data_IF_650077554012
#
_entry.id   IF_650077554012
#
_cell.length_a   1.000
_cell.length_b   1.000
_cell.length_c   1.000
_cell.angle_alpha   90.00
_cell.angle_beta   90.00
_cell.angle_gamma   90.00
#
_symmetry.space_group_name_H-M   'P 1'
#
loop_
_entity.id
_entity.type
_entity.pdbx_description
1 polymer ?
#
# COMPACT_ATOMS: atom_id res chain seq x y z
N UNK A 1 42.05 28.87 44.80
CA UNK A 1 40.89 27.76 44.14
C UNK A 1 39.73 28.12 43.95
N UNK A 2 39.52 29.25 42.77
CA UNK A 2 38.21 28.95 41.97
C UNK A 2 37.90 29.01 40.92
N UNK A 3 38.09 27.40 40.35
CA UNK A 3 37.63 27.47 38.61
C UNK A 3 36.39 27.99 38.69
N UNK A 4 35.84 28.99 37.14
CA UNK A 4 34.87 28.83 36.87
C UNK A 4 34.52 28.70 35.97
N UNK A 5 33.75 27.58 35.62
CA UNK A 5 33.61 26.58 34.17
C UNK A 5 32.58 27.91 33.61
N UNK A 6 32.85 28.53 32.44
CA UNK A 6 31.84 29.09 31.91
C UNK A 6 30.97 27.58 30.67
N UNK A 7 30.04 27.55 30.91
CA UNK A 7 29.19 26.58 29.82
C UNK A 7 29.04 27.58 28.88
N UNK A 8 29.55 27.68 27.74
CA UNK A 8 29.37 28.28 26.50
C UNK A 8 27.59 27.15 26.04
N UNK A 9 26.64 27.72 26.24
CA UNK A 9 25.22 26.90 25.63
C UNK A 9 25.15 27.37 24.11
N UNK A 10 25.52 26.48 23.30
CA UNK A 10 25.43 26.94 21.65
C UNK A 10 23.64 26.10 21.51
N UNK A 11 22.98 27.11 22.10
CA UNK A 11 21.47 27.00 21.51
C UNK A 11 21.47 26.60 20.24
N UNK A 12 21.18 25.70 19.87
CA UNK A 12 20.81 25.40 17.73
C UNK A 12 19.08 26.97 18.15
N UNK A 13 19.74 27.82 17.93
CA UNK A 13 18.72 28.94 16.90
C UNK A 13 18.72 28.82 15.49
N UNK A 14 17.76 27.94 15.30
CA UNK A 14 17.65 27.33 13.91
C UNK A 14 16.37 28.23 13.54
N UNK A 15 17.22 29.22 12.62
CA UNK A 15 16.28 30.01 11.94
C UNK A 15 14.61 29.00 11.71
N UNK A 16 13.48 29.62 11.74
CA UNK A 16 12.57 29.14 10.85
C UNK A 16 12.46 29.26 9.60
N UNK A 17 13.04 28.06 9.01
CA UNK A 17 13.25 27.88 7.79
C UNK A 17 11.49 28.26 7.10
N UNK A 18 10.71 28.82 6.20
CA UNK A 18 9.88 28.70 5.69
C UNK A 18 10.23 27.46 5.07
N UNK A 19 9.02 26.76 5.45
CA UNK A 19 8.74 25.39 4.61
C UNK A 19 8.62 25.43 3.39
N UNK A 20 9.68 24.85 2.26
CA UNK A 20 9.14 24.85 0.62
C UNK A 20 7.81 24.24 0.75
N UNK A 21 6.79 25.24 -0.04
CA UNK A 21 5.69 25.12 -0.82
C UNK A 21 6.21 23.69 -1.23
N UNK A 22 5.64 22.46 -0.82
CA UNK A 22 6.14 20.87 -1.21
C UNK A 22 4.99 20.98 -1.62
N UNK A 23 5.47 20.54 -3.51
CA UNK A 23 4.54 19.49 -4.04
C UNK A 23 3.54 18.62 -3.22
N UNK A 24 2.04 18.94 -2.93
CA UNK A 24 1.03 18.37 -2.71
C UNK A 24 1.44 16.08 -2.96
N UNK A 25 0.84 15.77 -1.85
CA UNK A 25 0.99 14.57 -1.61
C UNK A 25 0.92 13.80 -3.10
N UNK A 26 1.62 12.91 -3.61
CA UNK A 26 2.03 11.80 -4.92
C UNK A 26 0.27 11.38 -4.71
N UNK A 27 -0.28 11.18 -5.93
CA UNK A 27 -2.01 10.27 -5.62
C UNK A 27 -1.88 9.91 -6.75
N UNK A 28 -2.95 8.57 -6.93
CA UNK A 28 -3.54 7.90 -8.04
C UNK A 28 -4.35 7.65 -7.98
N UNK A 29 -5.15 7.17 -9.24
CA UNK A 29 -6.51 6.58 -8.66
C UNK A 29 -6.93 5.31 -8.78
N UNK A 30 -7.48 4.70 -8.11
CA UNK A 30 -8.31 2.95 -8.25
C UNK A 30 -9.18 2.77 -8.12
N UNK A 31 -9.94 2.03 -8.40
CA UNK A 31 -11.84 1.45 -8.47
C UNK A 31 -11.65 0.87 -7.15
N UNK A 32 -11.99 1.53 -6.34
CA UNK A 32 -13.29 1.22 -4.93
C UNK A 32 -14.20 0.27 -5.40
N UNK A 33 -14.18 -0.75 -4.63
CA UNK A 33 -15.48 -1.81 -4.04
C UNK A 33 -16.30 -1.54 -3.35
N UNK A 34 -17.55 -1.04 -2.97
CA UNK A 34 -18.30 -1.09 -1.94
C UNK A 34 -18.72 -2.29 -1.28
N UNK A 35 -19.61 -2.85 -0.50
CA UNK A 35 -20.15 -3.58 -0.14
C UNK A 35 -21.38 -4.00 -0.91
N UNK A 36 -20.83 -5.47 -1.79
CA UNK A 36 -21.83 -5.72 -2.48
C UNK A 36 -21.44 -5.72 -4.09
N UNK A 37 -20.40 -4.99 -4.56
CA UNK A 37 -19.55 -5.18 -5.50
C UNK A 37 -19.62 -3.53 -6.82
N UNK A 38 -20.56 -2.54 -5.75
CA UNK A 38 -20.65 -1.13 -6.73
C UNK A 38 -19.53 -0.51 -7.00
N UNK A 39 -18.56 -0.33 -8.27
CA UNK A 39 -17.53 0.34 -8.68
C UNK A 39 -17.58 1.93 -7.99
N UNK A 40 -16.54 2.30 -7.44
CA UNK A 40 -16.57 3.76 -7.03
C UNK A 40 -15.37 4.50 -7.95
N UNK A 41 -15.04 6.00 -7.50
CA UNK A 41 -13.77 6.10 -8.38
C UNK A 41 -12.61 6.71 -6.80
N UNK A 42 -11.83 5.78 -6.32
CA UNK A 42 -11.01 6.79 -5.26
C UNK A 42 -9.98 7.03 -5.61
N UNK A 43 -8.76 7.79 -4.94
CA UNK A 43 -7.62 8.39 -4.65
C UNK A 43 -6.93 7.43 -3.25
N UNK A 44 -5.78 6.66 -3.76
CA UNK A 44 -4.81 6.51 -2.78
C UNK A 44 -3.78 7.24 -3.29
N UNK A 45 -3.07 7.50 -1.90
CA UNK A 45 -1.96 8.50 -1.51
C UNK A 45 -0.18 7.80 -1.42
N UNK A 46 0.69 8.21 -2.16
CA UNK A 46 1.77 7.59 -1.82
C UNK A 46 2.50 8.77 -0.85
N UNK A 47 2.47 7.71 0.35
CA UNK A 47 3.14 8.54 1.74
C UNK A 47 4.85 8.27 1.88
N UNK A 48 5.68 7.60 1.19
CA UNK A 48 6.33 6.91 0.85
C UNK A 48 6.64 6.62 -0.27
N UNK A 49 8.21 7.56 -0.97
CA UNK A 49 8.61 6.69 -2.47
C UNK A 49 10.04 6.72 -2.39
N UNK A 50 11.01 5.32 -2.52
CA UNK A 50 12.19 5.69 -2.46
C UNK A 50 12.51 4.59 -3.58
N UNK A 51 13.53 5.19 -4.85
CA UNK A 51 13.93 3.56 -5.87
C UNK A 51 15.35 3.97 -5.42
N UNK A 52 15.67 2.57 -6.12
CA UNK A 52 17.21 2.27 -6.27
C UNK A 52 17.39 1.31 -7.22
N UNK A 53 18.23 1.23 -7.96
CA UNK A 53 18.42 -0.04 -9.77
C UNK A 53 17.98 -1.14 -9.49
N UNK A 54 17.70 -2.16 -8.49
CA UNK A 54 16.64 -3.27 -8.02
C UNK A 54 15.46 -2.87 -7.85
N UNK A 55 14.76 -2.23 -7.12
CA UNK A 55 13.77 -2.10 -6.87
C UNK A 55 12.89 -0.57 -6.21
N UNK A 56 11.88 -0.14 -6.68
CA UNK A 56 10.62 0.97 -5.85
C UNK A 56 10.05 0.47 -4.60
N UNK A 57 10.18 1.02 -3.17
CA UNK A 57 9.60 0.97 -2.27
C UNK A 57 8.58 2.16 -2.07
N UNK A 58 7.52 1.24 -1.43
CA UNK A 58 6.19 2.77 -1.15
C UNK A 58 5.62 2.48 -0.45
N UNK A 59 5.31 3.15 0.48
CA UNK A 59 4.01 3.31 1.54
C UNK A 59 2.71 3.76 0.83
N UNK A 60 1.62 2.78 0.60
CA UNK A 60 0.46 3.06 -0.27
C UNK A 60 -0.64 3.50 0.99
N UNK A 61 -1.48 4.93 1.22
CA UNK A 61 -2.41 4.67 2.08
C UNK A 61 -3.78 5.09 1.34
N UNK A 62 -4.88 3.98 1.23
CA UNK A 62 -6.25 3.59 0.78
C UNK A 62 -7.06 3.22 1.63
N UNK A 63 -8.44 3.10 1.28
CA UNK A 63 -9.02 3.02 1.73
C UNK A 63 -9.39 1.24 1.40
N UNK A 64 -9.58 0.64 1.73
CA UNK A 64 -9.64 -1.08 1.75
C UNK A 64 -11.29 -1.59 1.69
N UNK A 65 -11.64 -1.19 2.64
CA UNK A 65 -13.15 -1.85 3.29
C UNK A 65 -13.73 -0.75 3.99
N UNK A 66 -15.43 -0.31 3.53
CA UNK A 66 -16.50 1.03 4.16
C UNK A 66 -17.11 0.08 4.47
N UNK A 67 -17.42 -0.77 4.75
CA UNK A 67 -18.50 -2.15 4.84
C UNK A 67 -18.76 -1.87 7.05
N UNK A 68 -17.74 -1.27 7.67
CA UNK A 68 -18.35 -1.27 9.09
C UNK A 68 -17.79 0.54 9.42
N UNK A 69 -18.52 1.11 10.31
CA UNK A 69 -18.53 2.10 11.50
C UNK A 69 -16.51 2.09 11.50
N UNK A 70 -16.72 3.46 11.27
CA UNK A 70 -15.28 4.33 11.40
C UNK A 70 -14.50 3.59 12.93
N UNK A 71 -15.21 3.05 13.43
CA UNK A 71 -14.81 2.50 15.33
C UNK A 71 -13.52 1.31 14.87
N UNK A 72 -14.19 0.59 13.49
CA UNK A 72 -13.24 -0.90 13.26
C UNK A 72 -13.15 -0.46 11.93
N UNK A 73 -12.79 0.34 11.36
CA UNK A 73 -12.54 0.44 10.01
C UNK A 73 -11.63 2.23 9.77
N UNK A 74 -10.20 1.51 9.48
CA UNK A 74 -9.02 2.43 9.30
C UNK A 74 -8.47 2.84 7.63
N UNK A 75 -7.89 4.01 7.65
CA UNK A 75 -7.17 3.75 6.17
C UNK A 75 -5.82 2.81 6.34
N UNK A 76 -5.98 1.92 5.08
CA UNK A 76 -4.75 0.68 5.17
C UNK A 76 -3.70 1.24 4.72
N UNK A 77 -2.58 0.92 5.16
CA UNK A 77 -1.45 1.05 4.26
C UNK A 77 -0.51 -0.02 4.13
N UNK A 78 -0.44 -0.02 2.60
CA UNK A 78 0.67 -1.03 2.08
C UNK A 78 1.43 -0.81 2.15
N UNK A 79 2.60 -1.57 2.61
CA UNK A 79 4.34 -1.24 2.05
C UNK A 79 4.53 -2.03 0.49
N UNK A 80 5.00 -1.71 -0.32
CA UNK A 80 4.92 -2.47 -1.76
C UNK A 80 6.27 -2.45 -2.20
N UNK A 81 7.05 -3.21 -2.20
CA UNK A 81 8.62 -3.12 -3.27
C UNK A 81 8.29 -3.42 -4.62
N UNK A 82 8.61 -2.85 -5.97
CA UNK A 82 8.14 -2.95 -7.13
C UNK A 82 9.70 -3.16 -8.15
N UNK A 83 10.14 -4.09 -8.49
CA UNK A 83 11.53 -4.65 -8.90
C UNK A 83 11.22 -3.25 -10.58
N UNK A 84 12.39 -3.15 -10.33
CA UNK A 84 13.22 -2.05 -11.18
C UNK A 84 13.81 -2.94 -12.20
N UNK A 85 14.32 -3.72 -12.23
CA UNK A 85 15.28 -4.95 -13.31
C UNK A 85 14.55 -5.35 -14.23
N UNK A 86 13.49 -5.25 -14.66
CA UNK A 86 12.89 -5.49 -15.39
C UNK A 86 12.73 -4.57 -16.70
N UNK A 87 12.55 -5.41 -17.89
CA UNK A 87 12.98 -4.71 -19.27
C UNK A 87 11.74 -3.62 -19.56
N UNK A 88 10.45 -3.56 -19.13
CA UNK A 88 8.99 -2.87 -19.32
C UNK A 88 8.48 -2.95 -17.95
N UNK A 89 7.27 -1.73 -18.23
CA UNK A 89 6.50 -1.62 -16.83
C UNK A 89 5.55 -2.67 -17.11
N UNK A 90 5.19 -3.26 -18.07
CA UNK A 90 4.58 -4.29 -17.98
C UNK A 90 4.87 -5.76 -17.37
N UNK A 91 6.30 -6.08 -17.18
CA UNK A 91 7.02 -7.03 -16.73
C UNK A 91 7.43 -6.76 -15.21
N UNK A 92 7.25 -5.55 -14.90
CA UNK A 92 7.84 -5.27 -13.80
C UNK A 92 6.62 -5.92 -12.31
N UNK A 93 6.72 -6.81 -11.24
CA UNK A 93 6.81 -7.09 -10.67
C UNK A 93 6.62 -6.93 -9.02
N UNK A 94 6.07 -7.12 -7.93
CA UNK A 94 5.93 -7.74 -6.73
C UNK A 94 7.11 -7.98 -6.02
N UNK A 95 8.24 -7.57 -5.25
CA UNK A 95 9.56 -7.83 -4.70
C UNK A 95 8.81 -8.33 -3.33
N UNK A 96 8.27 -7.98 -2.89
CA UNK A 96 7.51 -7.45 -1.64
C UNK A 96 6.58 -6.86 -1.16
N UNK A 97 5.12 -7.22 -0.35
CA UNK A 97 4.56 -7.02 -0.13
C UNK A 97 3.74 -7.00 1.33
N UNK A 98 4.02 -6.12 2.64
CA UNK A 98 3.25 -6.05 3.44
C UNK A 98 2.40 -5.12 4.23
N UNK A 99 1.28 -5.36 5.29
CA UNK A 99 0.65 -4.55 6.17
C UNK A 99 1.19 -4.74 7.59
N UNK A 100 2.19 -5.30 7.95
CA UNK A 100 2.65 -5.00 9.21
C UNK A 100 4.10 -4.49 9.45
N UNK A 101 5.04 -5.18 10.29
CA UNK A 101 6.32 -4.73 10.45
C UNK A 101 6.94 -2.98 10.69
N UNK A 102 6.04 -2.34 11.36
CA UNK A 102 6.08 -1.00 11.19
C UNK A 102 6.18 -0.34 9.81
N UNK A 103 5.93 -0.74 8.45
CA UNK A 103 6.14 -0.67 7.30
C UNK A 103 4.32 -0.36 7.08
N UNK A 104 3.36 -1.32 7.57
CA UNK A 104 1.98 -0.51 6.71
C UNK A 104 1.13 -1.07 7.85
N UNK A 105 -0.43 -1.00 7.70
CA UNK A 105 -1.51 -0.91 8.62
C UNK A 105 -2.35 -1.69 7.83
N UNK A 106 -2.88 -2.96 8.27
CA UNK A 106 -3.94 -3.70 7.75
C UNK A 106 -4.89 -2.77 8.32
N UNK A 107 -6.02 -1.73 7.71
CA UNK A 107 -6.66 -0.89 8.34
C UNK A 107 -8.17 -1.25 8.53
N UNK A 108 -8.66 -2.29 8.03
CA UNK A 108 -10.07 -3.02 7.96
C UNK A 108 -10.15 -4.43 8.85
N UNK A 109 -11.32 -4.43 9.89
CA UNK A 109 -11.71 -5.64 10.52
C UNK A 109 -10.59 -6.64 10.65
N UNK A 110 -9.81 -6.74 11.83
CA UNK A 110 -8.85 -7.78 12.27
C UNK A 110 -9.67 -8.09 13.32
N UNK A 111 -10.28 -9.32 13.58
CA UNK A 111 -10.04 -10.54 12.28
C UNK A 111 -11.10 -10.39 11.28
N UNK A 112 -11.38 -10.98 10.39
CA UNK A 112 -12.10 -10.80 9.47
C UNK A 112 -13.90 -10.84 10.05
N UNK A 113 -14.89 -9.74 9.81
CA UNK A 113 -16.42 -10.08 10.51
C UNK A 113 -17.04 -11.46 10.27
N UNK A 114 -16.75 -12.00 8.79
CA UNK A 114 -17.21 -13.11 8.72
C UNK A 114 -16.61 -14.49 9.28
N UNK A 115 -15.71 -14.35 9.15
CA UNK A 115 -15.11 -15.31 9.92
C UNK A 115 -13.69 -14.94 10.53
N UNK A 116 -13.98 -15.21 12.26
CA UNK A 116 -12.68 -14.84 12.79
C UNK A 116 -11.81 -15.07 13.54
N UNK A 117 -11.10 -16.88 12.58
CA UNK A 117 -10.30 -17.39 12.39
C UNK A 117 -9.38 -16.58 11.03
N UNK A 118 -9.57 -15.97 10.22
CA UNK A 118 -9.27 -15.36 9.13
C UNK A 118 -8.52 -13.93 10.25
N UNK A 119 -7.51 -14.05 10.69
CA UNK A 119 -6.70 -12.87 11.90
C UNK A 119 -5.82 -12.48 10.16
N UNK A 120 -5.29 -11.60 11.08
CA UNK A 120 -3.97 -10.41 10.11
C UNK A 120 -3.08 -11.62 9.36
N UNK A 121 -2.57 -12.16 10.16
CA UNK A 121 -1.66 -13.53 9.92
C UNK A 121 -2.03 -14.53 9.06
N UNK A 122 -3.59 -14.77 9.24
CA UNK A 122 -4.56 -16.00 8.30
C UNK A 122 -4.03 -15.05 6.38
N UNK A 123 -4.88 -13.55 6.98
CA UNK A 123 -4.87 -13.06 5.45
C UNK A 123 -3.56 -12.48 4.87
N UNK A 124 -2.39 -12.40 5.69
CA UNK A 124 -1.14 -12.56 5.22
C UNK A 124 -0.70 -13.55 4.43
N UNK A 125 -0.20 -14.89 4.91
CA UNK A 125 -0.15 -16.11 4.70
C UNK A 125 -1.04 -16.28 3.16
N UNK A 126 -2.17 -16.59 3.36
CA UNK A 126 -3.43 -17.37 2.14
C UNK A 126 -3.40 -16.11 1.49
N UNK A 127 -3.56 -15.04 1.34
CA UNK A 127 -3.51 -13.87 0.38
C UNK A 127 -2.06 -12.30 0.03
N UNK A 128 -2.12 -11.70 0.66
CA UNK A 128 -0.98 -10.63 1.03
C UNK A 128 0.28 -11.62 0.29
N UNK A 129 1.00 -12.48 0.66
CA UNK A 129 2.30 -13.03 0.30
C UNK A 129 2.05 -13.95 -0.97
N UNK A 130 0.84 -14.45 -1.19
CA UNK A 130 0.37 -14.75 -2.59
C UNK A 130 0.46 -14.12 -3.59
N UNK A 131 0.61 -12.88 -3.65
CA UNK A 131 0.98 -10.80 -4.72
C UNK A 131 2.19 -11.21 -4.75
N UNK A 132 3.32 -11.74 -4.13
CA UNK A 132 4.53 -11.52 -4.31
C UNK A 132 5.09 -12.67 -5.83
N UNK A 133 5.84 -11.70 -6.74
CA UNK A 133 6.23 -12.11 -7.75
C UNK A 133 5.65 -11.90 -8.84
N UNK A 134 3.67 -11.51 -8.39
CA UNK A 134 2.76 -10.95 -9.59
C UNK A 134 3.74 -10.04 -10.41
N UNK A 135 3.26 -9.66 -11.35
CA UNK A 135 3.42 -8.71 -12.68
C UNK A 135 2.56 -7.77 -12.92
N UNK A 136 3.10 -6.69 -12.91
CA UNK A 136 1.97 -5.83 -14.08
C UNK A 136 1.02 -6.63 -14.67
N UNK A 137 0.92 -7.24 -15.32
CA UNK A 137 0.20 -8.04 -16.61
C UNK A 137 -0.58 -9.14 -16.13
N UNK A 138 0.11 -9.68 -14.75
CA UNK A 138 -0.73 -10.54 -13.72
C UNK A 138 -1.84 -9.78 -13.23
N UNK A 139 -1.58 -8.40 -12.33
CA UNK A 139 -2.63 -7.93 -11.88
C UNK A 139 -3.87 -6.70 -13.01
N UNK A 140 -2.85 -6.77 -13.99
CA UNK A 140 -3.79 -6.46 -15.32
C UNK A 140 -5.29 -7.24 -16.08
N UNK A 141 -4.67 -8.73 -15.93
CA UNK A 141 -5.64 -9.68 -15.96
C UNK A 141 -6.64 -10.03 -15.00
N UNK A 142 -6.26 -9.63 -14.23
CA UNK A 142 -7.82 -9.27 -13.33
C UNK A 142 -8.92 -8.79 -12.91
N UNK A 143 -9.86 -9.64 -13.36
CA UNK A 143 -11.41 -9.41 -13.94
C UNK A 143 -12.09 -8.21 -12.99
N UNK A 144 -11.62 -7.57 -11.85
CA UNK A 144 -12.30 -7.08 -10.79
C UNK A 144 -13.31 -7.58 -9.67
N UNK A 145 -13.95 -7.22 -8.74
CA UNK A 145 -14.62 -7.65 -8.05
C UNK A 145 -15.06 -9.05 -7.81
N UNK A 146 -14.71 -9.90 -6.95
CA UNK A 146 -15.22 -11.14 -6.52
C UNK A 146 -14.09 -11.85 -7.15
N UNK A 147 -13.10 -11.44 -8.08
CA UNK A 147 -12.11 -12.68 -8.64
C UNK A 147 -11.03 -12.85 -8.28
N UNK A 148 -10.19 -13.20 -8.07
CA UNK A 148 -8.79 -13.52 -7.49
C UNK A 148 -8.00 -13.61 -8.65
N UNK A 149 -6.56 -13.25 -8.65
CA UNK A 149 -5.54 -13.57 -9.03
C UNK A 149 -5.16 -14.89 -8.90
N UNK A 150 -4.29 -15.14 -10.13
CA UNK A 150 -4.50 -17.21 -10.18
C UNK A 150 -3.35 -18.12 -9.06
N UNK A 151 -2.61 -16.79 -8.26
CA UNK A 151 -2.00 -17.14 -6.99
C UNK A 151 -3.30 -17.10 -5.61
N UNK A 152 -3.90 -16.84 -6.13
CA UNK A 152 -4.91 -16.64 -4.48
C UNK A 152 -6.09 -17.64 -4.79
N UNK A 153 -5.91 -18.26 -3.82
CA UNK A 153 -7.00 -19.40 -3.31
C UNK A 153 -8.47 -18.59 -2.99
N UNK A 154 -9.64 -18.39 -3.74
CA UNK A 154 -10.60 -17.96 -3.52
C UNK A 154 -11.50 -18.03 -2.60
N UNK A 155 -11.47 -19.70 -2.15
CA UNK A 155 -12.53 -20.18 -0.68
C UNK A 155 -11.27 -19.30 0.23
N UNK A 156 -10.04 -19.09 0.37
CA UNK A 156 -9.08 -18.60 1.52
C UNK A 156 -9.47 -17.44 1.73
N UNK A 157 -10.09 -16.68 0.87
CA UNK A 157 -10.63 -14.92 0.83
C UNK A 157 -11.74 -15.12 1.09
N UNK A 158 -12.87 -15.91 1.05
CA UNK A 158 -14.22 -16.00 1.27
C UNK A 158 -14.71 -15.61 2.42
N UNK A 159 -15.37 -13.92 2.55
CA UNK A 159 -16.12 -13.63 3.37
C UNK A 159 -14.83 -12.05 3.06
N UNK A 160 -13.82 -11.69 2.91
CA UNK A 160 -12.92 -10.83 2.56
C UNK A 160 -12.81 -9.85 1.20
N UNK A 161 -13.80 -10.51 0.46
CA UNK A 161 -13.92 -10.38 -1.26
C UNK A 161 -13.76 -8.74 -1.01
N UNK A 162 -14.50 -7.90 -0.40
CA UNK A 162 -14.35 -6.44 -0.34
C UNK A 162 -12.90 -5.78 -0.52
N UNK A 163 -11.99 -6.01 0.88
CA UNK A 163 -10.78 -5.96 0.89
C UNK A 163 -9.71 -6.42 0.26
N UNK A 164 -9.76 -7.64 -0.42
CA UNK A 164 -8.80 -8.76 -1.37
C UNK A 164 -9.36 -8.12 -2.77
N UNK A 165 -10.24 -7.40 -3.31
CA UNK A 165 -10.84 -6.84 -4.56
C UNK A 165 -10.03 -5.38 -4.58
N UNK A 166 -10.36 -4.42 -3.53
CA UNK A 166 -9.74 -2.81 -3.55
C UNK A 166 -7.86 -3.16 -3.07
N UNK A 167 -7.69 -3.75 -2.75
CA UNK A 167 -6.07 -4.28 -2.38
C UNK A 167 -5.48 -4.44 -3.49
N UNK A 168 -6.22 -5.63 -4.88
CA UNK A 168 -5.47 -5.57 -6.23
C UNK A 168 -5.82 -4.44 -6.64
N UNK A 169 -7.17 -3.91 -6.90
CA UNK A 169 -7.54 -2.88 -7.58
C UNK A 169 -6.78 -1.59 -6.95
N UNK A 170 -6.33 -1.27 -5.66
CA UNK A 170 -4.71 -0.42 -5.96
C UNK A 170 -3.70 -0.75 -6.40
N UNK A 171 -3.23 -1.78 -6.04
CA UNK A 171 -1.83 -2.27 -6.83
C UNK A 171 -1.91 -2.45 -8.14
N UNK A 172 -2.95 -2.72 -9.01
CA UNK A 172 -3.80 -2.33 -10.27
C UNK A 172 -2.67 -0.83 -10.77
N UNK A 173 -3.53 0.09 -9.59
CA UNK A 173 -2.94 1.87 -10.21
C UNK A 173 -1.62 2.05 -9.83
N UNK A 174 -0.91 1.44 -8.48
CA UNK A 174 0.22 1.66 -8.23
C UNK A 174 0.87 1.23 -9.69
N UNK A 175 0.87 -0.05 -9.91
CA UNK A 175 1.52 -0.59 -11.39
C UNK A 175 1.53 0.63 -12.27
N UNK A 176 0.07 1.16 -12.72
CA UNK A 176 -0.07 1.82 -14.02
C UNK A 176 1.33 2.87 -13.33
N UNK A 177 1.14 3.55 -12.22
CA UNK A 177 1.75 4.98 -11.85
C UNK A 177 3.42 4.44 -12.36
N UNK A 178 3.52 3.44 -11.52
CA UNK A 178 5.55 3.24 -11.68
C UNK A 178 5.38 3.04 -12.86
N UNK A 179 4.89 2.34 -13.72
CA UNK A 179 5.47 2.31 -15.12
C UNK A 179 5.11 3.35 -15.50
N UNK A 180 4.55 4.30 -15.64
CA UNK A 180 4.75 5.54 -16.58
C UNK A 180 5.77 6.20 -15.74
N UNK A 181 6.20 6.75 -14.25
CA UNK A 181 7.37 7.28 -14.08
C UNK A 181 8.35 6.34 -14.23
N UNK A 182 8.58 5.50 -14.03
CA UNK A 182 10.17 4.76 -14.34
C UNK A 182 10.13 4.01 -15.28
N UNK A 183 9.47 3.77 -16.34
CA UNK A 183 9.33 3.37 -17.84
C UNK A 183 8.97 4.10 -19.05
N UNK A 184 7.94 5.11 -18.56
CA UNK A 184 7.58 6.27 -19.88
C UNK A 184 6.87 5.77 -20.45
N UNK A 185 5.92 4.51 -19.91
CA UNK A 185 4.70 3.85 -20.51
C UNK A 185 3.48 4.29 -19.78
#
# INVERSE_FOLDING_TARGET
>A
MLALCLLVGTGCGGQEATAPQGEGPVTFPFTHYASGGTPEDYTATILFEESNSTFTAYQVAFHSCTCRDAQSNFVTVAYVELLNTRKSGEDAAIRTITFGNNQGLWGDSNPNYYRSEYTQEYMDQHFVQQLVKLTKRDVDAWQGYGTQVETVDPEAVAGATVSTSNITSMLKGLFAYHAEKYYGE
#
